data_IF_941599534425
#
_entry.id   IF_941599534425
#
_cell.length_a   1.000
_cell.length_b   1.000
_cell.length_c   1.000
_cell.angle_alpha   90.00
_cell.angle_beta   90.00
_cell.angle_gamma   90.00
#
_symmetry.space_group_name_H-M   'P 1'
#
loop_
_entity.id
_entity.type
_entity.pdbx_description
1 polymer ?
#
# COMPACT_ATOMS: atom_id res chain seq x y z
N UNK A 1 10.00 -10.09 1.09
CA UNK A 1 9.72 -8.61 1.49
C UNK A 1 8.45 -8.65 2.03
N UNK A 2 7.90 -7.76 3.17
CA UNK A 2 6.60 -8.06 4.33
C UNK A 2 6.02 -6.77 3.80
N UNK A 3 6.21 -5.98 2.82
CA UNK A 3 5.78 -4.67 2.64
C UNK A 3 6.59 -3.61 2.11
N UNK A 4 6.71 -3.97 0.45
CA UNK A 4 7.61 -3.24 -0.59
C UNK A 4 6.64 -2.83 -1.55
N UNK A 5 6.69 -1.81 -2.50
CA UNK A 5 5.86 -1.88 -3.73
C UNK A 5 6.97 -2.02 -4.75
N UNK A 6 6.62 -1.24 -5.85
CA UNK A 6 7.33 -1.24 -6.73
C UNK A 6 8.33 -0.24 -7.05
N UNK A 7 9.69 0.33 -7.42
CA UNK A 7 10.42 1.45 -7.67
C UNK A 7 10.35 2.31 -9.08
N UNK A 8 10.03 1.17 -10.09
CA UNK A 8 9.75 1.97 -11.56
C UNK A 8 8.33 2.54 -11.90
N UNK A 9 7.29 2.16 -10.84
CA UNK A 9 5.56 2.77 -11.08
C UNK A 9 6.14 4.12 -9.89
N UNK A 10 6.30 3.81 -8.50
CA UNK A 10 6.30 4.89 -7.99
C UNK A 10 8.14 5.04 -7.15
N UNK A 11 9.04 5.74 -7.44
CA UNK A 11 10.48 6.14 -7.48
C UNK A 11 10.71 6.68 -5.56
N UNK A 12 10.43 5.48 -4.69
CA UNK A 12 10.60 5.91 -3.32
C UNK A 12 11.78 4.69 -3.22
N UNK A 13 12.42 5.03 -1.61
CA UNK A 13 13.42 4.54 -1.32
C UNK A 13 13.18 2.82 -0.44
N UNK A 14 12.06 2.87 -0.32
CA UNK A 14 11.32 1.74 0.21
C UNK A 14 10.96 0.87 -0.33
N UNK A 15 10.65 1.19 -1.94
CA UNK A 15 10.36 0.24 -2.84
C UNK A 15 11.27 -0.47 -3.58
N UNK A 16 11.30 -1.45 -3.82
CA UNK A 16 12.07 -2.42 -4.76
C UNK A 16 12.61 -2.00 -6.06
N UNK A 17 13.50 -2.32 -6.70
CA UNK A 17 14.07 -2.20 -7.44
C UNK A 17 14.20 -3.49 -8.41
N UNK A 18 14.25 -3.63 -10.06
CA UNK A 18 13.95 -4.91 -10.57
C UNK A 18 15.18 -6.08 -10.24
N UNK A 19 16.66 -5.78 -9.88
CA UNK A 19 17.63 -6.75 -9.60
C UNK A 19 17.41 -7.02 -8.25
N UNK A 20 16.89 -6.33 -7.08
CA UNK A 20 16.15 -6.98 -5.93
C UNK A 20 14.96 -7.99 -6.18
N UNK A 21 13.82 -7.45 -6.93
CA UNK A 21 12.96 -8.06 -7.24
C UNK A 21 13.03 -9.77 -7.50
N UNK A 22 14.27 -10.07 -8.88
CA UNK A 22 15.31 -10.96 -9.53
C UNK A 22 15.84 -12.07 -8.37
N UNK A 23 16.52 -11.01 -7.81
CA UNK A 23 16.89 -11.73 -6.24
C UNK A 23 16.54 -12.50 -5.39
N UNK A 24 14.99 -11.94 -5.18
CA UNK A 24 14.03 -12.60 -4.29
C UNK A 24 13.41 -13.17 -5.26
N UNK A 25 13.24 -13.36 -6.38
CA UNK A 25 12.27 -14.78 -7.10
C UNK A 25 14.40 -15.58 -6.84
N UNK A 26 15.30 -15.34 -7.40
CA UNK A 26 16.04 -16.62 -6.70
C UNK A 26 16.07 -17.46 -5.81
N UNK A 27 15.61 -17.10 -4.86
CA UNK A 27 15.53 -17.13 -3.35
C UNK A 27 14.48 -17.77 -2.98
N UNK A 28 13.23 -18.11 -3.81
CA UNK A 28 12.09 -18.42 -3.70
C UNK A 28 10.93 -17.53 -3.07
N UNK A 29 11.28 -15.99 -2.71
CA UNK A 29 10.46 -15.35 -1.47
C UNK A 29 9.65 -14.56 -2.49
N UNK A 30 8.96 -14.04 -1.65
CA UNK A 30 7.80 -13.55 -1.94
C UNK A 30 7.90 -11.52 -1.66
N UNK A 31 7.11 -10.59 -2.30
CA UNK A 31 7.03 -9.55 -2.10
C UNK A 31 5.62 -9.17 -1.74
N UNK A 32 5.25 -8.69 -0.84
CA UNK A 32 4.19 -8.07 -0.11
C UNK A 32 3.74 -6.62 -0.88
N UNK A 33 2.72 -6.51 -1.50
CA UNK A 33 2.31 -5.25 -1.47
C UNK A 33 2.08 -4.38 -0.70
N UNK A 34 2.87 -3.48 -0.42
CA UNK A 34 2.71 -2.15 0.62
C UNK A 34 1.29 -1.25 0.06
N UNK A 35 0.56 -0.74 0.95
CA UNK A 35 -0.56 0.45 0.22
C UNK A 35 -0.34 1.39 0.59
N UNK A 36 0.49 1.68 1.45
CA UNK A 36 1.15 3.37 1.86
C UNK A 36 1.01 4.11 0.81
N UNK A 37 0.38 5.39 0.47
CA UNK A 37 -0.18 5.97 -0.56
C UNK A 37 1.08 6.33 -1.25
N UNK A 38 2.05 7.00 -0.55
CA UNK A 38 3.25 7.53 -0.89
C UNK A 38 4.24 6.31 -1.66
N UNK A 39 3.97 5.00 -1.49
CA UNK A 39 5.05 3.89 -2.22
C UNK A 39 3.56 3.74 -3.31
N UNK A 40 2.60 3.93 -3.71
CA UNK A 40 1.91 3.91 -4.85
C UNK A 40 1.66 4.73 -5.62
N UNK A 41 1.57 5.72 -5.19
CA UNK A 41 1.55 6.99 -6.97
C UNK A 41 2.48 7.99 -6.25
N UNK A 42 3.40 8.23 -7.06
CA UNK A 42 4.92 9.16 -7.22
C UNK A 42 4.30 10.56 -6.90
N UNK A 43 2.89 11.04 -6.96
CA UNK A 43 2.71 12.08 -6.81
C UNK A 43 1.78 12.55 -5.61
N UNK A 44 1.41 11.46 -5.08
CA UNK A 44 1.17 11.39 -3.62
C UNK A 44 1.88 12.86 -2.60
N UNK A 45 2.90 12.38 -2.27
CA UNK A 45 3.83 12.94 -1.44
C UNK A 45 3.31 14.86 -1.77
N UNK A 46 3.74 14.88 -2.93
CA UNK A 46 3.70 16.76 -3.31
C UNK A 46 2.16 16.72 -2.89
N UNK A 47 1.00 15.71 -3.23
CA UNK A 47 -0.48 16.22 -2.89
C UNK A 47 -0.49 16.34 -1.21
N UNK A 48 -0.17 15.54 -0.34
CA UNK A 48 -0.30 15.61 0.54
C UNK A 48 0.25 16.91 1.70
N UNK A 49 1.83 17.10 1.13
CA UNK A 49 2.95 18.52 1.21
C UNK A 49 1.96 19.69 0.96
N UNK A 50 1.10 19.64 0.06
CA UNK A 50 0.31 20.88 -0.38
C UNK A 50 -1.33 20.94 0.45
N UNK A 51 -2.06 19.85 0.60
CA UNK A 51 -3.14 19.66 0.85
C UNK A 51 -2.84 20.12 2.77
N UNK A 52 -1.63 19.90 3.35
CA UNK A 52 -1.53 19.73 5.02
C UNK A 52 -1.01 21.26 5.06
N UNK A 53 -0.13 21.89 3.67
CA UNK A 53 -0.09 23.65 3.96
C UNK A 53 -1.63 24.10 3.93
N UNK A 54 -2.22 23.58 3.24
CA UNK A 54 -3.54 24.43 3.06
C UNK A 54 -4.31 24.56 4.26
N UNK A 55 -4.21 23.00 5.14
CA UNK A 55 -5.00 22.82 6.03
C UNK A 55 -4.62 23.23 7.55
N UNK A 56 -3.41 23.99 7.68
CA UNK A 56 -2.35 24.29 8.39
C UNK A 56 -3.48 25.35 9.62
N UNK A 57 -4.16 25.99 9.24
CA UNK A 57 -5.05 26.53 10.44
C UNK A 57 -6.07 25.40 11.45
N UNK A 58 -6.62 24.71 10.81
CA UNK A 58 -6.61 23.70 11.01
C UNK A 58 -6.29 22.26 12.04
N UNK A 59 -5.06 22.09 11.87
CA UNK A 59 -4.68 21.46 12.49
C UNK A 59 -3.50 22.22 13.48
N UNK A 60 -3.20 23.61 13.22
CA UNK A 60 -2.85 24.71 14.45
C UNK A 60 -4.04 24.50 15.46
N UNK A 61 -5.15 24.45 15.20
CA UNK A 61 -6.37 24.80 15.81
C UNK A 61 -7.17 23.56 16.76
N UNK A 62 -6.22 21.94 16.12
CA UNK A 62 -6.32 20.81 16.62
C UNK A 62 -5.26 20.64 17.67
N UNK A 63 -4.10 21.27 17.65
CA UNK A 63 -2.94 20.94 18.42
C UNK A 63 -2.98 21.71 19.19
N UNK A 64 -3.26 23.30 19.16
CA UNK A 64 -3.53 23.89 20.55
C UNK A 64 -4.63 23.67 21.69
N UNK A 65 -5.48 22.72 21.13
CA UNK A 65 -6.88 22.04 21.83
C UNK A 65 -6.38 20.36 22.41
N UNK A 66 -5.27 19.77 22.06
CA UNK A 66 -4.88 18.76 22.23
C UNK A 66 -3.98 17.80 22.36
N UNK A 67 -2.59 19.07 22.27
CA UNK A 67 -1.13 18.96 22.24
C UNK A 67 -0.81 18.73 21.13
N UNK A 68 0.54 19.28 20.45
CA UNK A 68 1.09 19.10 19.17
C UNK A 68 2.00 17.81 20.05
N UNK A 69 2.46 16.53 19.04
CA UNK A 69 3.24 15.57 19.65
C UNK A 69 2.76 14.84 20.76
N UNK A 70 1.50 14.80 21.04
CA UNK A 70 0.77 14.05 22.19
C UNK A 70 0.06 12.64 21.05
N UNK A 71 -0.48 12.07 21.22
CA UNK A 71 -1.16 10.52 20.83
C UNK A 71 -2.62 11.52 20.57
N UNK A 72 -3.37 12.03 21.16
CA UNK A 72 -4.22 12.73 21.17
C UNK A 72 -4.64 13.26 20.37
N UNK A 73 -3.58 14.20 20.01
CA UNK A 73 -3.46 15.08 19.13
C UNK A 73 -2.93 14.82 17.83
N UNK A 74 -2.34 14.12 17.73
CA UNK A 74 -2.40 13.36 16.06
C UNK A 74 -3.17 12.37 15.88
N UNK A 75 -4.19 11.63 16.64
CA UNK A 75 -5.58 11.00 16.12
C UNK A 75 -6.72 12.20 15.82
N UNK A 76 -6.55 12.95 16.59
CA UNK A 76 -7.74 14.15 16.03
C UNK A 76 -7.30 14.73 15.12
N UNK A 77 -5.54 15.40 14.78
CA UNK A 77 -5.73 16.02 13.48
C UNK A 77 -5.87 14.51 12.13
N UNK A 78 -5.44 13.36 12.35
CA UNK A 78 -5.67 12.35 11.49
C UNK A 78 -7.03 12.63 11.24
N UNK A 79 -7.64 12.70 12.44
CA UNK A 79 -9.71 12.13 11.87
C UNK A 79 -10.00 12.94 10.80
N UNK A 80 -9.48 14.70 11.46
CA UNK A 80 -10.29 15.68 10.70
C UNK A 80 -9.70 16.04 9.39
N UNK A 81 -7.86 15.66 8.96
CA UNK A 81 -7.47 15.47 8.05
C UNK A 81 -8.39 14.22 6.84
N UNK A 82 -8.67 13.48 7.68
CA UNK A 82 -9.35 12.21 6.59
C UNK A 82 -10.25 12.43 5.75
N UNK A 83 -10.89 13.52 5.41
CA UNK A 83 -12.48 13.60 4.35
C UNK A 83 -11.32 14.72 3.29
N UNK A 84 -10.01 15.42 3.89
CA UNK A 84 -9.42 15.67 2.46
C UNK A 84 -8.40 14.53 1.74
N UNK A 85 -7.88 13.80 2.60
CA UNK A 85 -7.36 12.23 2.05
C UNK A 85 -7.80 11.79 1.02
N UNK A 86 -9.40 11.95 0.43
CA UNK A 86 -10.17 11.40 -0.15
C UNK A 86 -10.12 11.82 -1.76
N UNK A 87 -9.34 12.88 -1.68
CA UNK A 87 -8.99 13.87 -2.93
C UNK A 87 -8.13 13.61 -3.41
N UNK A 88 -6.83 13.19 -3.04
CA UNK A 88 -5.49 12.54 -3.09
C UNK A 88 -4.68 10.97 -3.00
N UNK A 89 -5.22 10.43 -2.39
CA UNK A 89 -4.83 9.18 -2.51
C UNK A 89 -5.02 8.10 -3.72
N UNK A 90 -4.47 7.30 -3.91
CA UNK A 90 -4.59 6.52 -5.44
C UNK A 90 -6.14 5.43 -5.24
N UNK A 91 -6.22 4.75 -5.81
CA UNK A 91 -7.29 4.07 -6.37
C UNK A 91 -6.44 2.23 -5.78
N UNK A 92 -7.62 1.46 -6.05
CA UNK A 92 -7.37 0.06 -6.06
C UNK A 92 -6.27 -0.45 -7.77
N UNK A 93 -6.85 0.74 -8.42
CA UNK A 93 -6.19 -0.23 -9.92
C UNK A 93 -4.79 0.31 -9.58
N UNK A 94 -4.37 1.31 -9.00
CA UNK A 94 -3.20 1.82 -9.07
C UNK A 94 -2.16 0.73 -8.24
N UNK A 95 -2.67 0.24 -6.77
CA UNK A 95 -2.42 -1.09 -6.40
C UNK A 95 -2.24 -2.31 -6.86
N UNK A 96 -3.38 -2.40 -7.90
CA UNK A 96 -3.09 -4.04 -8.59
C UNK A 96 -1.85 -3.74 -9.89
N UNK A 97 -1.65 -1.73 -10.37
CA UNK A 97 -0.73 -1.82 -11.57
C UNK A 97 0.79 -2.09 -10.54
N UNK A 98 0.87 -2.39 -9.20
CA UNK A 98 2.18 -2.77 -8.83
C UNK A 98 2.62 -4.32 -8.63
N UNK A 99 0.94 -4.87 -8.28
CA UNK A 99 0.84 -6.18 -8.79
C UNK A 99 1.07 -7.14 -9.93
N UNK A 100 0.56 -6.48 -10.85
CA UNK A 100 0.87 -6.54 -12.18
C UNK A 100 2.43 -6.42 -12.41
N UNK A 101 3.13 -5.51 -12.28
CA UNK A 101 4.42 -5.60 -12.36
C UNK A 101 5.02 -6.64 -11.84
N UNK A 102 5.03 -6.39 -10.66
CA UNK A 102 5.85 -8.11 -9.84
C UNK A 102 5.47 -9.51 -10.84
N UNK A 103 3.89 -9.57 -11.10
CA UNK A 103 3.48 -10.49 -11.96
C UNK A 103 3.79 -10.75 -13.40
N UNK A 104 3.98 -9.79 -13.62
CA UNK A 104 4.94 -9.87 -15.76
C UNK A 104 6.34 -10.33 -15.37
N UNK A 105 7.14 -9.43 -14.26
CA UNK A 105 8.51 -9.45 -14.27
C UNK A 105 8.83 -10.32 -13.24
N UNK A 106 8.54 -11.17 -12.63
CA UNK A 106 9.23 -12.27 -11.72
C UNK A 106 8.37 -13.64 -11.38
N UNK A 107 6.88 -13.13 -12.12
CA UNK A 107 6.13 -14.41 -11.88
C UNK A 107 5.07 -14.47 -10.20
N UNK A 108 4.00 -14.65 -10.98
CA UNK A 108 2.53 -14.85 -10.09
C UNK A 108 3.05 -15.50 -8.47
N UNK A 109 4.16 -16.33 -8.70
CA UNK A 109 4.37 -17.29 -7.03
C UNK A 109 5.26 -16.50 -6.42
N UNK A 110 5.88 -14.92 -6.49
CA UNK A 110 6.07 -14.30 -5.83
C UNK A 110 6.12 -12.73 -5.72
N UNK A 111 3.94 -12.63 -5.64
CA UNK A 111 3.64 -11.51 -5.38
C UNK A 111 2.45 -11.36 -3.89
N UNK A 112 2.14 -10.93 -2.98
CA UNK A 112 1.32 -11.02 -2.51
C UNK A 112 1.01 -9.54 -1.78
N UNK A 113 0.30 -9.55 -0.31
CA UNK A 113 -0.20 -8.14 0.18
C UNK A 113 0.33 -8.29 1.39
N UNK A 114 0.86 -7.08 1.67
CA UNK A 114 1.65 -6.46 2.73
C UNK A 114 0.41 -5.66 3.13
N UNK A 115 -0.80 -5.03 3.33
CA UNK A 115 -1.43 -4.15 3.04
C UNK A 115 -0.83 -3.14 4.39
N UNK A 116 -0.30 -2.86 5.74
CA UNK A 116 0.21 -2.15 6.37
C UNK A 116 -0.94 -1.20 7.38
N UNK A 117 -2.30 -1.79 7.19
CA UNK A 117 -3.14 -1.47 7.62
C UNK A 117 -3.32 -0.26 9.04
N UNK A 118 -2.14 -1.07 10.15
CA UNK A 118 -1.97 -0.30 11.47
C UNK A 118 -0.91 0.49 11.20
N UNK A 119 -0.10 0.24 9.87
CA UNK A 119 1.33 1.20 10.50
C UNK A 119 0.93 2.37 9.05
N UNK A 120 0.11 2.56 8.62
CA UNK A 120 -0.38 3.63 8.15
C UNK A 120 -0.81 4.56 8.61
N UNK A 121 -0.93 5.75 8.34
CA UNK A 121 -1.97 7.20 8.39
C UNK A 121 -3.64 7.25 7.63
N UNK A 122 -3.05 6.90 6.65
CA UNK A 122 -3.99 6.89 5.42
C UNK A 122 -3.60 6.01 4.24
N UNK A 123 -4.77 4.86 3.79
CA UNK A 123 -4.98 3.52 2.58
C UNK A 123 -5.48 4.51 1.35
N UNK A 124 -5.55 3.63 0.75
CA UNK A 124 -5.82 4.12 -0.80
C UNK A 124 -7.04 3.80 -0.89
N UNK A 125 -8.27 4.58 -1.73
CA UNK A 125 -9.92 4.18 -1.72
C UNK A 125 -10.00 2.91 -2.57
N UNK A 126 -11.05 2.48 -1.24
CA UNK A 126 -11.67 0.85 -1.13
C UNK A 126 -10.95 0.19 -0.99
N UNK A 127 -9.73 0.28 0.12
CA UNK A 127 -9.02 -0.39 0.86
C UNK A 127 -8.49 0.51 2.69
N UNK A 128 -9.39 1.03 2.52
CA UNK A 128 -9.23 1.45 4.13
C UNK A 128 -9.12 0.79 5.06
N UNK A 129 -9.85 -0.48 4.93
CA UNK A 129 -9.23 -1.88 6.08
C UNK A 129 -9.36 -3.08 5.66
N UNK A 130 -9.01 -3.75 6.05
CA UNK A 130 -8.77 -5.48 6.14
C UNK A 130 -10.08 -6.11 5.45
N UNK A 131 -11.77 -5.65 5.59
CA UNK A 131 -12.80 -6.15 5.04
C UNK A 131 -13.03 -5.34 3.67
N UNK A 132 -12.29 -4.47 3.52
CA UNK A 132 -12.14 -3.96 1.68
C UNK A 132 -11.20 -5.03 0.73
N UNK A 133 -10.71 -6.16 1.26
CA UNK A 133 -9.76 -7.37 0.23
C UNK A 133 -10.85 -7.53 -0.69
N UNK A 134 -12.13 -7.77 -0.58
CA UNK A 134 -13.57 -8.62 -1.35
C UNK A 134 -13.23 -7.36 -2.65
N UNK A 135 -13.13 -5.77 -2.44
CA UNK A 135 -12.80 -5.16 -3.51
C UNK A 135 -11.56 -5.69 -4.48
N UNK A 136 -10.42 -5.38 -4.11
CA UNK A 136 -9.38 -5.87 -4.31
C UNK A 136 -9.54 -7.16 -4.99
N UNK A 137 -10.04 -8.53 -4.37
CA UNK A 137 -10.08 -9.65 -5.63
C UNK A 137 -11.40 -9.24 -6.63
N UNK A 138 -12.24 -8.26 -6.55
CA UNK A 138 -13.20 -7.93 -7.89
C UNK A 138 -12.42 -7.30 -8.93
N UNK A 139 -11.51 -6.33 -8.03
CA UNK A 139 -10.12 -5.76 -9.88
C UNK A 139 -9.68 -6.70 -10.22
N UNK A 140 -8.41 -7.30 -9.34
CA UNK A 140 -8.26 -8.56 -9.95
C UNK A 140 -8.95 -10.10 -10.85
N UNK A 141 -10.34 -9.67 -10.47
CA UNK A 141 -11.12 -10.72 -11.71
C UNK A 141 -11.45 -9.75 -12.79
N UNK A 142 -11.70 -8.59 -12.80
CA UNK A 142 -11.91 -7.85 -13.87
C UNK A 142 -10.62 -7.55 -14.84
N UNK A 143 -9.39 -7.64 -14.34
CA UNK A 143 -8.52 -7.86 -14.82
C UNK A 143 -7.94 -9.15 -15.77
N UNK A 144 -8.26 -10.00 -15.13
CA UNK A 144 -8.40 -11.54 -15.67
C UNK A 144 -7.34 -12.36 -15.24
N UNK A 145 -7.35 -12.22 -13.98
CA UNK A 145 -6.69 -13.12 -13.36
C UNK A 145 -7.25 -14.03 -12.74
N UNK A 146 -6.79 -15.28 -12.99
CA UNK A 146 -7.61 -16.88 -12.46
C UNK A 146 -7.84 -17.12 -11.01
N UNK A 147 -8.76 -17.42 -10.75
CA UNK A 147 -8.96 -18.25 -9.26
C UNK A 147 -7.83 -18.30 -8.26
N UNK A 148 -7.13 -19.39 -9.32
CA UNK A 148 -5.87 -19.58 -9.18
C UNK A 148 -4.57 -18.63 -8.85
N UNK A 149 -4.81 -17.85 -9.27
CA UNK A 149 -3.34 -16.76 -9.15
C UNK A 149 -4.20 -15.60 -8.03
N UNK A 150 -5.49 -15.57 -7.70
CA UNK A 150 -5.95 -14.65 -6.84
C UNK A 150 -5.65 -15.24 -5.72
N UNK A 151 -5.81 -16.87 -5.17
CA UNK A 151 -5.68 -17.62 -4.18
C UNK A 151 -3.55 -17.39 -3.92
N UNK A 152 -3.01 -17.26 -4.70
CA UNK A 152 -1.63 -17.20 -4.78
C UNK A 152 -1.14 -15.85 -4.07
N UNK A 153 -1.73 -14.54 -4.70
CA UNK A 153 -1.70 -13.37 -4.21
C UNK A 153 -2.56 -13.22 -2.63
N UNK A 154 -3.52 -13.56 -2.35
CA UNK A 154 -4.00 -13.83 -1.06
C UNK A 154 -3.34 -14.60 -0.15
N UNK A 155 -2.61 -15.30 -0.37
CA UNK A 155 -1.41 -15.69 0.60
C UNK A 155 -1.36 -17.59 0.53
N UNK A 156 -1.03 -18.12 -0.76
CA UNK A 156 -1.07 -19.36 -1.07
C UNK A 156 0.65 -19.31 -1.33
N UNK A 157 1.04 -18.14 -1.93
CA UNK A 157 2.26 -18.14 -1.63
C UNK A 157 3.35 -17.61 0.05
N UNK A 158 2.42 -17.21 0.68
CA UNK A 158 2.98 -16.91 1.83
C UNK A 158 2.86 -18.46 2.68
N UNK A 159 1.88 -19.20 2.59
CA UNK A 159 1.71 -20.28 2.80
C UNK A 159 2.77 -21.52 2.51
N UNK A 160 3.59 -21.16 1.24
CA UNK A 160 4.67 -21.65 0.79
C UNK A 160 5.61 -21.71 1.18
N UNK A 161 6.15 -20.33 1.64
CA UNK A 161 7.60 -19.82 2.01
C UNK A 161 7.60 -20.14 3.61
N UNK A 162 6.42 -20.02 4.29
CA UNK A 162 6.36 -20.59 5.75
C UNK A 162 6.94 -21.81 5.64
N UNK A 163 6.03 -22.77 5.20
CA UNK A 163 6.81 -24.29 5.09
C UNK A 163 8.21 -24.43 4.70
N UNK A 164 8.80 -24.20 4.12
CA UNK A 164 9.96 -23.86 3.70
C UNK A 164 10.97 -23.62 4.57
N UNK A 165 10.47 -22.36 5.61
CA UNK A 165 11.51 -22.17 6.16
C UNK A 165 11.25 -22.50 7.95
N UNK A 166 10.03 -23.25 8.29
CA UNK A 166 9.86 -23.65 9.18
C UNK A 166 9.53 -25.41 9.40
#
# INVERSE_FOLDING_TARGET
ASHSSVYNICPHYRNLKDDQMYAIKKNGGVIFINFYPGYIDPTFLEKEEKMKKFQKPLIDSVNAIYGENTDEGWYKVSEELAPHYQSIVPDLDDVVDHIDYVKNLIGIDHVGIGGDWDGVEVLPKNLEHIGKLPALTKVLIDRGYTKKEIRKILGENFKRVFKEVL
#
